data_IF_629751791929
#
_entry.id   IF_629751791929
#
_cell.length_a   1.000
_cell.length_b   1.000
_cell.length_c   1.000
_cell.angle_alpha   90.00
_cell.angle_beta   90.00
_cell.angle_gamma   90.00
#
_symmetry.space_group_name_H-M   'P 1'
#
loop_
_entity.id
_entity.type
_entity.pdbx_description
1 polymer ?
#
# COMPACT_ATOMS: atom_id res chain seq x y z
N UNK A 1 16.60 -39.28 2.73
CA UNK A 1 15.58 -38.09 2.47
C UNK A 1 14.88 -37.78 3.54
N UNK A 2 14.08 -38.80 4.23
CA UNK A 2 13.27 -37.98 5.41
C UNK A 2 13.87 -36.83 6.39
N UNK A 3 15.55 -36.90 6.49
CA UNK A 3 16.06 -36.13 7.51
C UNK A 3 15.86 -34.71 6.83
N UNK A 4 15.78 -34.72 5.54
CA UNK A 4 15.75 -33.03 4.44
C UNK A 4 14.57 -32.42 4.45
N UNK A 5 13.44 -33.43 4.46
CA UNK A 5 12.08 -32.96 4.70
C UNK A 5 11.38 -32.64 6.18
N UNK A 6 12.06 -33.46 7.32
CA UNK A 6 11.86 -32.74 8.04
C UNK A 6 12.93 -31.49 8.59
N UNK A 7 13.98 -30.63 8.23
CA UNK A 7 14.06 -29.70 8.06
C UNK A 7 13.78 -28.64 7.31
N UNK A 8 13.08 -28.92 6.14
CA UNK A 8 12.74 -27.86 5.12
C UNK A 8 10.93 -27.92 6.49
N UNK A 9 10.40 -28.62 6.70
CA UNK A 9 8.65 -28.27 7.69
C UNK A 9 9.49 -27.66 9.03
N UNK A 10 10.44 -27.80 9.64
CA UNK A 10 11.04 -27.11 10.60
C UNK A 10 11.34 -25.47 9.88
N UNK A 11 12.16 -25.06 8.78
CA UNK A 11 12.58 -23.98 8.67
C UNK A 11 11.18 -23.15 7.74
N UNK A 12 10.52 -23.98 7.79
CA UNK A 12 8.83 -23.04 7.03
C UNK A 12 8.00 -23.08 8.52
N UNK A 13 8.03 -23.93 9.33
CA UNK A 13 7.39 -23.77 10.37
C UNK A 13 8.11 -22.33 11.43
N UNK A 14 9.51 -22.28 11.54
CA UNK A 14 10.07 -20.87 11.60
C UNK A 14 9.68 -19.82 11.27
N UNK A 15 9.36 -19.81 9.59
CA UNK A 15 9.08 -18.72 8.77
C UNK A 15 8.08 -18.15 9.15
N UNK A 16 7.11 -19.15 9.25
CA UNK A 16 5.28 -19.27 10.09
C UNK A 16 5.25 -18.60 10.94
N UNK A 17 6.21 -18.92 12.26
CA UNK A 17 6.16 -17.74 13.11
C UNK A 17 6.86 -16.54 13.12
N UNK A 18 7.97 -15.98 12.26
CA UNK A 18 7.63 -14.56 11.96
C UNK A 18 7.15 -14.01 11.21
N UNK A 19 6.39 -12.81 11.83
CA UNK A 19 4.98 -12.19 11.46
C UNK A 19 5.24 -11.00 10.51
N UNK A 20 4.51 -11.37 9.51
CA UNK A 20 4.77 -10.44 8.05
C UNK A 20 3.82 -9.36 8.19
N UNK A 21 5.06 -8.12 7.70
CA UNK A 21 4.82 -6.99 8.27
C UNK A 21 4.98 -6.68 6.09
N UNK A 22 3.80 -6.38 5.14
CA UNK A 22 4.05 -6.22 3.89
C UNK A 22 3.84 -4.43 3.61
N UNK A 23 4.49 -3.25 3.23
CA UNK A 23 3.61 -2.54 2.85
C UNK A 23 3.69 -2.55 1.61
N UNK A 24 2.62 -2.21 1.03
CA UNK A 24 2.35 -1.50 -0.61
C UNK A 24 2.03 -0.42 -0.53
N UNK A 25 2.84 0.39 -1.66
CA UNK A 25 3.16 1.82 -1.48
C UNK A 25 2.88 2.12 -3.89
N UNK A 26 2.94 3.11 -3.72
CA UNK A 26 3.04 3.52 -5.17
C UNK A 26 2.20 4.89 -5.30
N UNK A 27 1.77 5.40 -6.30
CA UNK A 27 0.71 6.56 -6.52
C UNK A 27 -0.21 6.70 -6.51
N UNK A 28 -1.31 7.22 -6.32
CA UNK A 28 -3.05 7.39 -5.73
C UNK A 28 -3.26 6.82 -7.36
N UNK A 29 -3.86 6.22 -7.08
CA UNK A 29 -4.52 5.14 -8.30
C UNK A 29 -3.78 3.68 -8.91
N UNK A 30 -2.54 3.35 -8.50
CA UNK A 30 -1.51 2.38 -9.00
C UNK A 30 -2.14 1.32 -8.32
N UNK A 31 -3.26 1.01 -7.50
CA UNK A 31 -3.98 -0.61 -7.10
C UNK A 31 -3.34 -1.04 -6.05
N UNK A 32 -2.66 -0.26 -5.10
CA UNK A 32 -2.17 -0.47 -3.76
C UNK A 32 -3.17 -1.31 -2.73
N UNK A 33 -4.30 -0.44 -2.45
CA UNK A 33 -5.40 -1.07 -1.67
C UNK A 33 -5.92 -2.47 -2.25
N UNK A 34 -6.08 -2.83 -4.10
CA UNK A 34 -6.80 -3.83 -4.29
C UNK A 34 -5.62 -4.87 -4.35
N UNK A 35 -4.31 -4.31 -4.10
CA UNK A 35 -3.38 -6.03 -4.33
C UNK A 35 -3.40 -5.98 -2.77
N UNK A 36 -3.51 -4.97 -1.68
CA UNK A 36 -3.61 -4.89 -0.03
C UNK A 36 -4.83 -6.10 0.24
N UNK A 37 -6.20 -5.54 -0.39
CA UNK A 37 -6.92 -6.37 -0.50
C UNK A 37 -6.96 -7.95 -0.80
N UNK A 38 -5.97 -7.99 -2.43
CA UNK A 38 -6.16 -9.23 -2.83
C UNK A 38 -4.99 -10.76 -1.65
N UNK A 39 -4.19 -9.95 -0.94
CA UNK A 39 -2.99 -10.34 -0.33
C UNK A 39 -3.64 -10.78 0.87
N UNK A 40 -4.75 -10.11 1.61
CA UNK A 40 -5.42 -9.90 2.69
C UNK A 40 -6.49 -11.70 2.54
N UNK A 41 -7.25 -11.89 1.47
CA UNK A 41 -7.66 -12.26 1.22
C UNK A 41 -7.57 -13.79 1.05
N UNK A 42 -6.76 -14.18 0.41
CA UNK A 42 -6.00 -15.23 0.29
C UNK A 42 -4.78 -15.55 1.27
N UNK A 43 -4.60 -15.07 2.14
CA UNK A 43 -3.35 -15.40 2.89
C UNK A 43 -3.81 -15.20 4.68
N UNK A 44 -5.11 -14.65 4.90
CA UNK A 44 -5.84 -14.15 6.25
C UNK A 44 -5.08 -13.16 6.47
N UNK A 45 -4.05 -12.40 6.11
CA UNK A 45 -3.72 -10.76 6.56
C UNK A 45 -4.70 -9.93 6.77
N UNK A 46 -4.28 -8.98 7.71
CA UNK A 46 -5.29 -7.83 8.05
C UNK A 46 -4.86 -6.77 7.31
N UNK A 47 -5.98 -5.83 6.56
CA UNK A 47 -5.51 -5.14 5.83
C UNK A 47 -5.23 -3.78 6.76
N UNK A 48 -4.35 -2.68 6.73
CA UNK A 48 -4.40 -1.85 7.32
C UNK A 48 -4.05 -0.70 5.92
N UNK A 49 -5.30 -0.11 5.65
CA UNK A 49 -5.19 0.91 4.67
C UNK A 49 -4.53 2.69 5.74
N UNK A 50 -3.80 2.74 4.82
CA UNK A 50 -2.64 4.67 5.21
C UNK A 50 -4.23 5.30 5.68
N UNK A 51 -4.64 5.45 4.60
CA UNK A 51 -6.15 7.13 4.28
C UNK A 51 -6.58 6.36 5.74
N UNK A 52 -6.96 5.69 6.33
CA UNK A 52 -7.87 5.39 7.54
C UNK A 52 -6.72 5.95 9.38
N UNK A 53 -5.62 6.00 8.46
CA UNK A 53 -4.98 6.39 9.70
C UNK A 53 -4.48 7.98 9.34
N UNK A 54 -4.27 8.39 8.59
CA UNK A 54 -4.10 9.63 8.10
C UNK A 54 -5.28 10.65 8.39
N UNK A 55 -6.64 10.45 7.90
CA UNK A 55 -7.58 11.01 8.20
C UNK A 55 -8.69 10.57 9.43
N UNK A 56 -8.90 11.61 9.86
CA UNK A 56 -10.11 11.89 10.30
C UNK A 56 -11.44 11.78 10.10
N UNK A 57 -12.34 10.67 9.84
CA UNK A 57 -13.66 10.98 9.34
C UNK A 57 -14.53 12.05 9.61
N UNK A 58 -14.90 12.45 8.43
CA UNK A 58 -15.65 13.57 8.23
C UNK A 58 -16.61 13.67 6.91
N UNK A 59 -17.49 14.58 6.81
CA UNK A 59 -18.53 14.67 5.70
C UNK A 59 -18.53 16.06 5.70
N UNK A 60 -17.77 16.27 4.07
CA UNK A 60 -17.30 15.06 3.35
C UNK A 60 -15.98 14.74 3.48
N UNK A 61 -15.46 13.51 2.87
CA UNK A 61 -14.46 12.68 3.70
C UNK A 61 -13.28 13.62 3.49
N UNK A 62 -12.06 13.43 3.76
CA UNK A 62 -10.92 14.03 3.57
C UNK A 62 -10.92 15.08 4.22
N UNK A 63 -11.36 15.84 5.32
CA UNK A 63 -11.23 17.34 5.69
C UNK A 63 -10.20 17.41 6.67
N UNK A 64 -9.57 16.31 7.62
CA UNK A 64 -9.25 16.72 8.85
C UNK A 64 -8.31 15.86 8.76
N UNK A 65 -6.97 16.44 8.98
CA UNK A 65 -5.57 14.99 9.41
C UNK A 65 -5.38 15.33 10.57
N UNK A 66 -5.05 13.45 11.12
CA UNK A 66 -4.62 13.34 12.16
C UNK A 66 -2.79 13.89 12.45
N UNK A 67 -2.54 14.22 13.23
CA UNK A 67 -1.54 13.89 14.06
C UNK A 67 -0.24 13.30 13.76
N UNK A 68 0.82 13.30 12.87
CA UNK A 68 1.66 12.45 12.71
C UNK A 68 2.41 11.11 13.84
N UNK A 69 1.80 11.95 15.30
CA UNK A 69 2.32 10.99 16.55
C UNK A 69 1.03 10.21 16.35
N UNK A 70 -0.60 10.96 16.25
CA UNK A 70 -1.44 9.92 15.87
C UNK A 70 -1.86 8.78 15.16
N UNK A 71 -1.33 8.91 14.15
CA UNK A 71 -1.05 8.01 13.22
C UNK A 71 -0.14 6.92 13.48
N UNK A 72 0.91 7.17 13.37
CA UNK A 72 1.82 6.12 14.32
C UNK A 72 1.44 5.39 15.51
N UNK A 73 1.19 5.98 16.51
CA UNK A 73 0.42 5.37 17.46
C UNK A 73 -0.75 4.07 17.07
N UNK A 74 -1.61 4.68 16.31
CA UNK A 74 -2.84 3.40 15.60
C UNK A 74 -2.20 2.54 15.33
N UNK A 75 -1.38 2.98 14.05
CA UNK A 75 -0.73 1.91 13.11
C UNK A 75 -0.06 0.58 13.94
N UNK A 76 0.94 1.16 15.07
CA UNK A 76 1.49 0.59 15.70
C UNK A 76 0.55 -0.40 16.70
N UNK A 77 -0.40 -0.01 17.36
CA UNK A 77 -1.08 -0.59 17.54
C UNK A 77 -2.09 -1.51 17.18
N UNK A 78 -1.94 -1.01 15.79
CA UNK A 78 -2.94 -2.45 15.53
C UNK A 78 -1.83 -3.24 14.46
N UNK A 79 -0.84 -2.61 14.11
CA UNK A 79 0.08 -3.82 14.21
C UNK A 79 0.37 -4.92 15.37
N UNK A 80 0.70 -4.64 16.08
CA UNK A 80 0.85 -5.32 17.52
C UNK A 80 -0.18 -6.79 17.76
N UNK A 81 -1.44 -5.56 17.21
CA UNK A 81 -2.58 -6.45 17.94
C UNK A 81 -2.86 -7.74 17.06
N UNK A 82 -2.13 -7.41 15.54
CA UNK A 82 -2.65 -8.46 14.15
C UNK A 82 -1.67 -9.83 13.93
N UNK A 83 -2.01 -10.76 13.87
CA UNK A 83 -0.58 -11.69 13.26
C UNK A 83 0.06 -11.35 12.25
N UNK A 84 -0.47 -10.87 10.82
CA UNK A 84 0.30 -10.89 9.98
C UNK A 84 -0.64 -9.27 9.20
N UNK A 85 0.32 -8.42 8.52
CA UNK A 85 -0.33 -7.29 8.08
C UNK A 85 -0.16 -6.67 6.53
N UNK A 86 -0.60 -6.38 5.87
CA UNK A 86 -0.54 -5.47 4.58
C UNK A 86 -0.99 -4.29 4.89
N UNK A 87 -0.18 -3.15 4.98
CA UNK A 87 0.17 -1.93 5.05
C UNK A 87 -0.48 -1.13 3.70
N UNK A 88 -1.29 -0.75 3.43
CA UNK A 88 -1.95 0.01 2.08
C UNK A 88 -1.57 1.32 2.02
N UNK A 89 -0.69 2.09 0.95
CA UNK A 89 -0.95 3.24 0.87
C UNK A 89 0.65 4.01 1.18
N UNK A 90 0.43 5.52 0.65
CA UNK A 90 1.64 6.33 1.27
C UNK A 90 2.03 6.47 2.87
N UNK A 91 3.38 5.94 3.48
CA UNK A 91 4.03 6.31 4.56
C UNK A 91 5.03 7.33 4.26
N UNK A 92 5.64 7.46 3.22
CA UNK A 92 6.50 8.61 2.87
C UNK A 92 6.11 9.68 4.09
N UNK A 93 7.02 10.32 4.22
CA UNK A 93 6.76 11.88 5.04
C UNK A 93 6.61 11.51 6.70
N UNK A 94 6.07 10.74 7.19
CA UNK A 94 5.52 9.93 8.21
C UNK A 94 5.44 8.88 8.73
N UNK A 95 5.93 7.66 7.74
CA UNK A 95 6.26 6.11 9.09
C UNK A 95 7.42 5.80 8.84
N UNK A 96 8.22 6.65 9.05
CA UNK A 96 9.77 6.38 8.98
C UNK A 96 9.70 5.77 9.87
N UNK A 97 9.25 5.47 11.46
CA UNK A 97 9.28 4.70 12.67
C UNK A 97 8.66 3.78 12.33
N UNK A 98 8.15 2.80 11.27
CA UNK A 98 7.64 1.95 11.03
C UNK A 98 8.28 1.47 10.10
N UNK A 99 9.50 1.55 9.57
CA UNK A 99 10.73 0.99 8.70
C UNK A 99 10.76 -0.09 9.24
N UNK A 100 11.28 -0.38 10.84
CA UNK A 100 11.50 -1.88 11.03
C UNK A 100 11.50 -2.93 11.43
N UNK A 101 10.01 -2.59 11.28
CA UNK A 101 8.75 -3.95 11.30
C UNK A 101 8.40 -4.48 10.10
N UNK A 102 8.60 -3.86 8.80
CA UNK A 102 8.40 -4.57 7.31
C UNK A 102 9.15 -5.53 7.50
N UNK A 103 9.00 -6.68 6.85
CA UNK A 103 9.61 -7.99 6.40
C UNK A 103 9.67 -7.72 4.95
N UNK A 104 8.76 -6.55 4.20
CA UNK A 104 8.60 -7.01 2.52
C UNK A 104 8.24 -5.47 2.09
N UNK A 105 8.72 -4.87 1.14
CA UNK A 105 7.96 -3.91 0.72
C UNK A 105 7.43 -3.66 -0.79
N UNK A 106 6.36 -3.54 -1.57
CA UNK A 106 6.15 -3.74 -2.06
C UNK A 106 5.83 -2.54 -2.85
N UNK A 107 6.82 -1.72 -4.39
CA UNK A 107 6.39 -0.85 -5.17
C UNK A 107 5.39 -0.89 -6.12
N UNK A 108 3.92 -0.43 -6.75
CA UNK A 108 3.36 -0.30 -7.64
C UNK A 108 3.97 1.05 -8.28
N UNK A 109 4.06 0.28 -9.53
CA UNK A 109 4.03 2.26 -11.03
C UNK A 109 3.69 1.54 -12.12
N UNK A 110 2.96 2.81 -12.42
CA UNK A 110 1.71 2.67 -12.96
C UNK A 110 1.71 4.38 -13.98
N UNK A 111 1.86 3.72 -15.21
CA UNK A 111 1.65 5.03 -16.40
C UNK A 111 0.34 6.02 -15.69
N UNK A 112 0.46 7.46 -15.76
CA UNK A 112 0.05 8.98 -15.02
C UNK A 112 -1.31 8.26 -15.75
N UNK A 113 -1.51 8.56 -17.28
CA UNK A 113 -2.50 8.45 -17.91
C UNK A 113 -3.62 7.20 -17.36
N UNK A 114 -2.97 6.26 -17.26
CA UNK A 114 -3.87 4.73 -16.99
C UNK A 114 -4.40 4.86 -15.16
N UNK A 115 -3.08 5.68 -14.19
CA UNK A 115 -4.08 6.07 -12.71
C UNK A 115 -4.73 6.68 -12.75
N UNK A 116 -4.57 8.38 -13.72
CA UNK A 116 -5.94 9.23 -13.84
C UNK A 116 -7.15 8.71 -14.13
N UNK A 117 -7.46 7.65 -15.65
CA UNK A 117 -8.77 7.24 -15.96
C UNK A 117 -8.98 6.42 -14.79
N UNK A 118 -8.38 5.40 -13.85
CA UNK A 118 -8.70 5.23 -12.80
C UNK A 118 -9.36 5.71 -11.92
N UNK A 119 -8.64 6.64 -10.61
CA UNK A 119 -9.02 7.51 -10.18
C UNK A 119 -10.55 8.17 -10.44
N UNK A 120 -10.65 8.50 -12.14
CA UNK A 120 -11.94 9.56 -12.41
C UNK A 120 -12.96 8.26 -11.89
N UNK A 121 -12.79 6.97 -12.74
CA UNK A 121 -14.07 6.04 -12.59
C UNK A 121 -14.26 5.68 -10.87
N UNK A 122 -13.44 5.48 -10.14
CA UNK A 122 -13.55 5.27 -8.51
C UNK A 122 -14.06 6.16 -7.83
N UNK A 123 -13.70 8.03 -8.14
CA UNK A 123 -14.60 9.00 -7.50
C UNK A 123 -16.16 9.05 -8.19
N UNK A 124 -15.56 8.67 -9.74
CA UNK A 124 -17.39 8.83 -9.79
C UNK A 124 -18.11 7.43 -9.32
N UNK A 125 -17.65 6.56 -9.26
CA UNK A 125 -18.84 5.16 -8.45
C UNK A 125 -18.79 5.83 -7.24
N UNK A 126 -18.27 6.57 -6.33
CA UNK A 126 -18.55 6.74 -5.02
C UNK A 126 -19.09 8.00 -4.58
N UNK A 127 -18.79 8.95 -5.17
CA UNK A 127 -19.30 10.44 -5.05
C UNK A 127 -20.06 10.95 -6.35
N UNK A 128 -20.29 10.39 -7.60
CA UNK A 128 -21.56 10.49 -8.54
C UNK A 128 -21.64 12.03 -8.91
N UNK A 129 -22.82 12.76 -8.62
CA UNK A 129 -23.07 14.24 -8.87
C UNK A 129 -22.22 15.21 -8.03
N UNK A 130 -21.93 14.95 -7.01
CA UNK A 130 -21.22 15.83 -5.77
C UNK A 130 -19.86 16.03 -5.97
N UNK A 131 -18.96 14.95 -7.23
CA UNK A 131 -17.76 16.07 -7.48
C UNK A 131 -17.82 16.50 -9.13
N UNK A 132 -19.02 16.94 -9.85
CA UNK A 132 -19.54 17.31 -11.16
C UNK A 132 -19.58 18.84 -10.83
N UNK A 133 -19.96 20.31 -11.92
CA UNK A 133 -19.85 21.72 -11.44
C UNK A 133 -20.88 21.82 -10.89
N UNK A 134 -20.68 22.51 -9.75
CA UNK A 134 -21.93 22.41 -8.65
C UNK A 134 -22.17 21.93 -8.06
N UNK A 135 -21.68 20.82 -7.90
CA UNK A 135 -21.51 19.56 -6.29
C UNK A 135 -20.87 20.07 -5.18
N UNK A 136 -20.93 19.73 -3.86
CA UNK A 136 -20.18 20.08 -3.06
C UNK A 136 -19.30 19.88 -2.48
N UNK A 137 -18.30 18.87 -3.41
CA UNK A 137 -17.29 18.01 -3.62
C UNK A 137 -16.12 18.37 -5.11
N UNK A 138 -16.73 19.33 -5.79
CA UNK A 138 -16.05 19.35 -6.77
C UNK A 138 -14.98 20.23 -6.51
N UNK A 139 -14.67 21.30 -5.90
CA UNK A 139 -13.62 21.58 -5.87
C UNK A 139 -12.12 21.24 -5.23
N UNK A 140 -13.01 19.98 -4.41
CA UNK A 140 -12.12 18.90 -3.70
C UNK A 140 -11.85 17.94 -4.38
N UNK A 141 -12.15 17.33 -5.35
CA UNK A 141 -11.59 16.45 -6.59
C UNK A 141 -11.05 17.45 -7.52
N UNK A 142 -11.34 18.32 -8.10
CA UNK A 142 -9.96 19.24 -9.09
C UNK A 142 -8.82 19.17 -8.32
N UNK A 143 -8.62 19.88 -6.84
CA UNK A 143 -8.37 19.85 -5.94
C UNK A 143 -6.86 18.42 -6.10
N UNK A 144 -7.77 17.68 -5.90
CA UNK A 144 -7.08 15.80 -5.73
C UNK A 144 -6.47 15.81 -7.15
N UNK A 145 -7.36 15.46 -8.28
CA UNK A 145 -6.86 15.74 -9.73
C UNK A 145 -5.16 16.39 -9.97
N UNK A 146 -5.15 17.83 -9.58
CA UNK A 146 -3.83 18.43 -10.09
C UNK A 146 -3.19 17.92 -9.29
N UNK A 147 -3.00 17.19 -7.89
CA UNK A 147 -2.23 16.48 -6.82
C UNK A 147 -1.90 15.58 -7.21
N UNK A 148 -3.04 14.86 -8.32
CA UNK A 148 -2.49 13.51 -8.29
C UNK A 148 -1.63 12.99 -9.38
N UNK A 149 -2.31 13.95 -10.69
CA UNK A 149 -1.07 14.34 -11.98
C UNK A 149 0.11 14.54 -11.71
N UNK A 150 0.69 15.93 -10.63
CA UNK A 150 2.06 15.97 -9.98
C UNK A 150 2.79 15.14 -9.68
N UNK A 151 2.34 13.73 -9.55
CA UNK A 151 3.11 12.72 -8.79
C UNK A 151 4.55 12.50 -10.01
N UNK A 152 4.51 12.38 -11.08
CA UNK A 152 5.56 12.08 -12.02
C UNK A 152 6.38 13.28 -11.95
N UNK A 153 6.29 14.32 -12.02
CA UNK A 153 6.96 15.71 -12.44
C UNK A 153 7.37 16.12 -10.98
N UNK A 154 6.31 15.62 -10.06
CA UNK A 154 6.74 16.70 -8.46
C UNK A 154 8.16 16.42 -7.68
N UNK A 155 8.80 17.23 -7.04
CA UNK A 155 10.05 17.42 -6.67
C UNK A 155 9.70 16.20 -5.22
N UNK A 156 10.93 16.06 -4.30
CA UNK A 156 10.89 15.78 -2.95
C UNK A 156 10.06 16.37 -2.16
N UNK A 157 9.76 17.19 -2.10
CA UNK A 157 8.53 18.14 -0.89
C UNK A 157 7.32 18.08 -0.78
N UNK A 158 6.85 17.42 -2.08
CA UNK A 158 5.56 16.47 -1.74
C UNK A 158 5.40 15.24 -1.84
N UNK A 159 4.46 14.29 -2.03
CA UNK A 159 3.78 13.00 -2.37
C UNK A 159 4.09 12.79 -3.54
N UNK A 160 4.98 12.20 -4.38
CA UNK A 160 6.00 12.43 -5.53
C UNK A 160 6.40 11.53 -5.87
N UNK A 161 6.97 10.76 -7.45
CA UNK A 161 7.71 9.36 -7.58
C UNK A 161 9.28 9.39 -6.93
N UNK A 162 9.82 11.21 -6.81
CA UNK A 162 11.09 11.69 -6.33
C UNK A 162 11.05 11.29 -4.84
N UNK A 163 9.68 11.75 -4.12
CA UNK A 163 10.00 11.79 -2.53
C UNK A 163 9.97 9.69 -2.24
N UNK A 164 8.93 9.16 -3.02
CA UNK A 164 8.71 7.93 -3.07
C UNK A 164 10.41 6.78 -2.88
N UNK A 165 10.86 7.27 -4.41
CA UNK A 165 12.51 7.35 -4.32
C UNK A 165 13.28 7.66 -3.53
N UNK A 166 13.19 8.31 -2.62
CA UNK A 166 14.10 8.94 -1.52
C UNK A 166 13.47 8.00 -0.52
N UNK A 167 12.37 7.86 -0.11
CA UNK A 167 11.64 7.13 1.21
C UNK A 167 12.50 4.93 0.95
N UNK A 168 12.14 4.76 -0.53
CA UNK A 168 12.19 3.85 -0.87
C UNK A 168 14.27 3.80 -0.20
N UNK A 169 14.93 4.15 -0.46
CA UNK A 169 16.26 3.86 0.15
C UNK A 169 16.32 3.87 1.72
N UNK A 170 15.22 4.44 2.47
CA UNK A 170 15.47 4.19 3.59
C UNK A 170 15.21 2.73 4.18
N UNK A 171 14.58 1.85 3.24
CA UNK A 171 13.77 0.81 3.61
C UNK A 171 15.22 -0.32 4.15
N UNK A 172 15.10 -1.33 5.23
CA UNK A 172 16.22 -2.23 5.49
C UNK A 172 15.12 -3.43 4.90
N UNK A 173 14.16 -3.78 4.39
CA UNK A 173 13.58 -5.10 3.77
C UNK A 173 13.44 -5.41 2.34
N UNK A 174 13.81 -5.92 1.77
CA UNK A 174 13.33 -6.24 0.47
C UNK A 174 12.15 -5.49 -0.14
N UNK A 175 12.74 -4.89 -1.38
CA UNK A 175 11.56 -3.69 -2.11
C UNK A 175 11.50 -4.95 -3.19
N UNK A 176 10.05 -4.98 -4.01
CA UNK A 176 9.73 -5.99 -5.10
C UNK A 176 8.35 -4.50 -5.52
N UNK A 177 8.94 -4.84 -6.66
CA UNK A 177 8.45 -3.43 -8.43
C UNK A 177 7.33 -4.32 -8.94
N UNK A 178 6.43 -3.64 -8.51
CA UNK A 178 5.35 -4.67 -9.70
C UNK A 178 4.75 -3.59 -10.58
N UNK A 179 4.41 -4.18 -11.97
CA UNK A 179 3.79 -3.31 -12.89
C UNK A 179 2.41 -3.29 -12.41
N UNK A 180 1.56 -2.07 -12.01
CA UNK A 180 0.35 -1.85 -11.75
C UNK A 180 -0.52 -2.37 -13.11
N UNK A 181 0.10 -2.39 -14.47
CA UNK A 181 -0.77 -2.69 -15.57
C UNK A 181 -1.09 -4.13 -15.18
N UNK A 182 -0.60 -5.19 -14.57
CA UNK A 182 -0.53 -6.51 -14.77
C UNK A 182 -1.65 -7.08 -13.92
N UNK A 183 -2.18 -7.80 -14.39
CA UNK A 183 -3.29 -8.33 -13.89
C UNK A 183 -2.77 -8.61 -11.94
N UNK A 184 -3.94 -8.81 -11.27
CA UNK A 184 -3.75 -8.87 -10.31
C UNK A 184 -3.56 -10.17 -9.44
N UNK A 185 -3.71 -11.53 -10.51
CA UNK A 185 -3.42 -12.48 -9.95
C UNK A 185 -1.75 -13.39 -10.15
N UNK A 186 -1.31 -11.80 -11.03
CA UNK A 186 0.32 -12.17 -11.24
C UNK A 186 1.09 -11.62 -10.63
N UNK A 187 0.32 -10.09 -10.08
CA UNK A 187 0.71 -9.49 -8.95
C UNK A 187 0.77 -10.36 -7.15
N UNK A 188 0.04 -10.90 -7.41
CA UNK A 188 -0.17 -11.41 -5.81
C UNK A 188 0.74 -12.73 -5.95
N UNK A 189 0.91 -13.44 -7.18
CA UNK A 189 1.78 -14.39 -7.24
C UNK A 189 3.69 -14.09 -6.80
N UNK A 190 3.71 -13.54 -7.39
CA UNK A 190 5.33 -12.28 -7.35
C UNK A 190 5.21 -12.24 -5.67
N UNK A 191 3.77 -11.43 -4.92
CA UNK A 191 4.16 -10.98 -3.48
C UNK A 191 4.35 -12.33 -3.37
N UNK A 192 3.77 -13.70 -3.42
CA UNK A 192 3.86 -14.44 -2.88
C UNK A 192 5.07 -15.76 -2.93
N UNK A 193 5.70 -15.61 -3.65
CA UNK A 193 7.23 -15.89 -3.99
C UNK A 193 8.07 -15.04 -3.34
N UNK A 194 7.97 -13.97 -3.47
CA UNK A 194 8.71 -13.14 -2.78
C UNK A 194 8.78 -13.68 -1.17
N UNK A 195 7.47 -13.76 -0.69
CA UNK A 195 7.31 -14.24 0.73
C UNK A 195 7.95 -15.67 1.10
N UNK A 196 8.40 -16.60 0.14
CA UNK A 196 8.93 -18.17 0.13
C UNK A 196 7.63 -18.79 0.19
N UNK A 197 6.24 -18.63 -0.08
CA UNK A 197 5.10 -19.48 -0.27
C UNK A 197 4.80 -20.31 -0.98
N UNK A 198 5.33 -19.89 -2.28
CA UNK A 198 5.62 -20.62 -3.48
C UNK A 198 6.90 -21.22 -3.54
N UNK A 199 7.73 -22.55 -3.81
CA UNK A 199 8.78 -22.89 -4.37
C UNK A 199 8.79 -23.39 -5.78
N UNK A 200 9.35 -23.21 -6.54
CA UNK A 200 9.35 -23.20 -8.21
C UNK A 200 9.24 -25.06 -8.21
N UNK A 201 8.36 -25.47 -8.44
CA UNK A 201 8.58 -26.99 -9.19
C UNK A 201 9.52 -26.93 -10.11
N UNK A 202 10.86 -27.11 -9.93
CA UNK A 202 11.81 -27.66 -10.81
C UNK A 202 11.32 -28.93 -11.42
#
# INVERSE_FOLDING_TARGET
>A
MLSYRKSQRVLLAEKLKKKNVIHVFGASGSGTTTLGKKICSELGYTLMDTDTYYWIPTEPPFKLKRSANERIELIKNDINKSANVVISGSLADWGDELIPCFTLAVRIEMKQSVRMERLLKIEQAIYGSRIEPGGDMYRQHVEFFEWAKSYDSGGAEIRSKARHDQWQKKLSCRVLHLDGEAEIDEKFKKVSEALGLFEERT
#
